data_IF_677081789505
#
_entry.id   IF_677081789505
#
_cell.length_a   1.000
_cell.length_b   1.000
_cell.length_c   1.000
_cell.angle_alpha   90.00
_cell.angle_beta   90.00
_cell.angle_gamma   90.00
#
_symmetry.space_group_name_H-M   'P 1'
#
loop_
_entity.id
_entity.type
_entity.pdbx_description
1 polymer ?
#
# COMPACT_ATOMS: atom_id res chain seq x y z
N UNK A 1 3.37 -23.81 5.70
CA UNK A 1 3.81 -23.33 4.46
C UNK A 1 2.53 -22.85 4.09
N UNK A 2 3.32 -21.30 3.92
CA UNK A 2 2.34 -20.28 3.75
C UNK A 2 1.03 -20.32 2.34
N UNK A 3 2.06 -20.78 1.41
CA UNK A 3 0.99 -21.12 0.05
C UNK A 3 -0.13 -21.63 -0.03
N UNK A 4 -0.32 -22.77 1.43
CA UNK A 4 -1.59 -23.51 1.23
C UNK A 4 -2.39 -22.63 1.92
N UNK A 5 -2.11 -21.39 2.56
CA UNK A 5 -3.92 -20.83 2.79
C UNK A 5 -4.26 -19.96 1.51
N UNK A 6 -3.32 -20.17 0.40
CA UNK A 6 -4.13 -19.37 -0.99
C UNK A 6 -4.89 -19.83 -1.09
N UNK A 7 -6.32 -19.12 -1.23
CA UNK A 7 -7.51 -19.61 -2.34
C UNK A 7 -6.85 -19.45 -3.51
N UNK A 8 -7.51 -21.24 -3.57
CA UNK A 8 -7.68 -21.99 -5.51
C UNK A 8 -5.75 -22.02 -5.69
N UNK A 9 -4.72 -22.17 -4.76
CA UNK A 9 -3.42 -22.66 -4.63
C UNK A 9 -3.54 -24.04 -3.99
N UNK A 10 -4.27 -25.22 -4.49
CA UNK A 10 -4.26 -26.64 -3.80
C UNK A 10 -2.68 -27.45 -4.20
N UNK A 11 -3.08 -28.08 -3.23
CA UNK A 11 -1.39 -29.14 -2.81
C UNK A 11 -0.67 -29.49 -3.87
N UNK A 12 -1.51 -29.80 -4.88
CA UNK A 12 -0.64 -29.96 -6.18
C UNK A 12 0.14 -28.92 -7.07
N UNK A 13 -0.32 -28.19 -6.61
CA UNK A 13 -0.33 -26.52 -7.59
C UNK A 13 0.89 -25.81 -6.72
N UNK A 14 1.21 -25.60 -5.48
CA UNK A 14 1.98 -25.93 -4.63
C UNK A 14 3.10 -26.60 -4.51
N UNK A 15 3.30 -27.75 -4.84
CA UNK A 15 3.97 -28.66 -4.48
C UNK A 15 4.69 -28.53 -6.65
N UNK A 16 4.01 -27.98 -7.19
CA UNK A 16 4.67 -27.99 -8.35
C UNK A 16 5.60 -26.28 -8.49
N UNK A 17 4.90 -25.64 -7.93
CA UNK A 17 5.65 -24.24 -7.70
C UNK A 17 6.93 -23.75 -6.65
N UNK A 18 6.79 -25.48 -5.61
CA UNK A 18 7.67 -25.23 -5.16
C UNK A 18 9.53 -26.34 -5.56
N UNK A 19 8.63 -27.49 -6.47
CA UNK A 19 9.77 -28.07 -7.02
C UNK A 19 10.66 -27.65 -8.20
N UNK A 20 9.84 -26.62 -9.13
CA UNK A 20 10.25 -26.32 -10.31
C UNK A 20 10.40 -24.32 -10.21
N UNK A 21 10.46 -24.03 -9.21
CA UNK A 21 10.56 -22.34 -9.00
C UNK A 21 11.21 -22.12 -7.46
N UNK A 22 11.11 -23.26 -6.85
CA UNK A 22 11.97 -22.98 -5.62
C UNK A 22 11.07 -22.05 -4.77
N UNK A 23 10.04 -22.28 -4.67
CA UNK A 23 9.07 -20.47 -4.02
C UNK A 23 8.55 -21.18 -3.17
N UNK A 24 9.13 -20.45 -1.54
CA UNK A 24 8.58 -20.91 -0.46
C UNK A 24 7.20 -19.99 0.73
N UNK A 25 7.41 -18.97 0.07
CA UNK A 25 6.54 -17.93 0.63
C UNK A 25 5.76 -16.92 -0.23
N UNK A 26 4.61 -16.36 0.20
CA UNK A 26 4.01 -15.43 -0.46
C UNK A 26 4.62 -14.18 -1.22
N UNK A 27 5.82 -13.79 -0.44
CA UNK A 27 6.82 -12.48 -1.48
C UNK A 27 7.24 -13.34 -2.53
N UNK A 28 8.20 -14.51 -2.00
CA UNK A 28 8.79 -15.22 -3.46
C UNK A 28 7.93 -15.34 -4.29
N UNK A 29 6.32 -16.25 -3.85
CA UNK A 29 5.73 -16.25 -5.18
C UNK A 29 4.73 -15.02 -5.98
N UNK A 30 4.68 -13.96 -5.37
CA UNK A 30 4.75 -12.68 -5.74
C UNK A 30 5.63 -12.25 -6.82
N UNK A 31 6.74 -12.41 -6.75
CA UNK A 31 7.84 -12.04 -7.45
C UNK A 31 8.08 -12.90 -8.53
N UNK A 32 7.79 -14.02 -8.43
CA UNK A 32 7.61 -14.95 -9.66
C UNK A 32 6.57 -14.99 -10.25
N UNK A 33 5.07 -14.40 -9.72
CA UNK A 33 4.32 -14.30 -10.79
C UNK A 33 4.11 -12.76 -11.75
N UNK A 34 4.86 -11.95 -10.90
CA UNK A 34 5.14 -10.61 -11.44
C UNK A 34 6.00 -10.91 -12.94
N UNK A 35 7.43 -11.95 -12.85
CA UNK A 35 8.42 -12.17 -13.39
C UNK A 35 7.68 -13.01 -14.55
N UNK A 36 6.70 -13.77 -14.51
CA UNK A 36 6.02 -14.09 -15.68
C UNK A 36 6.57 -16.17 -15.13
N UNK A 37 7.69 -16.19 -14.37
CA UNK A 37 7.99 -17.37 -13.96
C UNK A 37 7.06 -18.88 -13.83
N UNK A 38 5.77 -18.46 -13.01
CA UNK A 38 4.82 -19.16 -12.65
C UNK A 38 4.21 -19.71 -13.95
N UNK A 39 4.13 -19.14 -15.35
CA UNK A 39 3.92 -19.40 -16.42
C UNK A 39 4.07 -20.59 -17.07
N UNK A 40 5.48 -21.04 -16.76
CA UNK A 40 6.30 -21.96 -16.90
C UNK A 40 6.12 -23.09 -16.12
N UNK A 41 5.18 -23.10 -15.09
CA UNK A 41 4.96 -24.27 -14.51
C UNK A 41 3.29 -24.45 -14.59
N UNK A 42 3.27 -26.01 -14.70
CA UNK A 42 1.97 -26.90 -15.53
C UNK A 42 0.96 -26.53 -14.94
N UNK A 43 -0.23 -26.10 -15.35
CA UNK A 43 -1.79 -25.86 -14.95
C UNK A 43 -1.31 -23.92 -14.46
N UNK A 44 -0.58 -23.25 -14.79
CA UNK A 44 -0.69 -21.71 -14.88
C UNK A 44 -1.12 -20.64 -15.77
N UNK A 45 -2.04 -20.97 -16.77
CA UNK A 45 -2.08 -19.85 -18.08
C UNK A 45 -2.33 -18.26 -17.09
N UNK A 46 -2.18 -17.37 -18.12
CA UNK A 46 -1.98 -15.89 -17.89
C UNK A 46 -3.35 -15.96 -16.97
N UNK A 47 -4.82 -15.84 -16.94
CA UNK A 47 -5.46 -15.88 -16.00
C UNK A 47 -5.43 -16.54 -14.78
N UNK A 48 -4.64 -17.30 -14.58
CA UNK A 48 -4.40 -18.13 -13.17
C UNK A 48 -3.56 -17.87 -12.58
N UNK A 49 -2.80 -16.69 -13.25
CA UNK A 49 -1.31 -16.16 -12.84
C UNK A 49 -1.68 -14.86 -12.13
N UNK A 50 -3.03 -14.03 -12.94
CA UNK A 50 -3.70 -12.77 -12.42
C UNK A 50 -4.37 -13.08 -11.07
N UNK A 51 -5.40 -14.20 -11.43
CA UNK A 51 -5.72 -14.87 -9.87
C UNK A 51 -4.74 -14.79 -8.91
N UNK A 52 -3.60 -15.63 -9.11
CA UNK A 52 -2.96 -16.07 -8.34
C UNK A 52 -2.18 -14.66 -7.32
N UNK A 53 -2.09 -13.93 -8.16
CA UNK A 53 -1.76 -12.68 -8.18
C UNK A 53 -2.50 -11.44 -7.36
N UNK A 54 -3.75 -11.64 -7.31
CA UNK A 54 -4.79 -10.92 -6.87
C UNK A 54 -4.80 -11.34 -5.48
N UNK A 55 -4.91 -12.79 -5.02
CA UNK A 55 -4.81 -13.10 -3.75
C UNK A 55 -4.03 -13.40 -3.27
N UNK A 56 -3.03 -12.99 -3.62
CA UNK A 56 -1.48 -13.15 -2.54
C UNK A 56 -1.36 -11.11 -2.29
N UNK A 57 -1.59 -10.61 -3.09
CA UNK A 57 -1.70 -9.59 -2.72
C UNK A 57 -2.85 -9.48 -1.34
N UNK A 58 -3.98 -10.04 -1.65
CA UNK A 58 -4.94 -9.71 -0.71
C UNK A 58 -4.96 -10.31 0.76
N UNK A 59 -4.08 -11.72 0.14
CA UNK A 59 -3.59 -12.12 2.07
C UNK A 59 -2.68 -11.44 2.57
N UNK A 60 -1.28 -11.23 1.85
CA UNK A 60 -0.43 -9.92 2.57
C UNK A 60 -1.49 -8.73 2.82
N UNK A 61 -2.41 -8.12 2.32
CA UNK A 61 -2.63 -6.77 2.75
C UNK A 61 -3.80 -7.08 4.14
N UNK A 62 -4.11 -8.26 4.29
CA UNK A 62 -4.78 -8.95 5.52
C UNK A 62 -3.34 -8.77 6.82
N UNK A 63 -2.51 -9.52 6.50
CA UNK A 63 -1.58 -9.03 7.50
C UNK A 63 -1.07 -8.02 7.80
N UNK A 64 -0.75 -6.91 6.56
CA UNK A 64 -0.53 -5.64 7.06
C UNK A 64 -1.91 -4.60 7.49
N UNK A 65 -2.49 -5.05 8.01
CA UNK A 65 -3.75 -4.43 8.69
C UNK A 65 -3.19 -4.00 10.17
N UNK A 66 -3.47 -2.68 10.90
CA UNK A 66 -3.86 -2.66 12.06
C UNK A 66 -4.83 -1.73 12.71
N UNK A 67 -5.33 -2.07 13.37
CA UNK A 67 -6.65 -1.46 14.68
C UNK A 67 -6.90 0.19 14.13
N UNK A 68 -8.08 0.17 14.01
CA UNK A 68 -8.67 1.72 13.85
C UNK A 68 -7.33 2.43 14.54
N UNK A 69 -7.72 2.50 15.93
CA UNK A 69 -6.50 3.16 16.96
C UNK A 69 -5.34 3.69 16.63
N UNK A 70 -4.59 2.35 16.54
CA UNK A 70 -3.43 2.38 15.95
C UNK A 70 -3.04 3.60 14.68
N UNK A 71 -3.90 3.19 13.77
CA UNK A 71 -4.21 4.09 12.71
C UNK A 71 -4.20 5.35 12.50
N UNK A 72 -5.03 5.69 13.39
CA UNK A 72 -5.13 7.44 13.65
C UNK A 72 -4.40 7.76 14.73
N UNK A 73 -3.66 7.29 15.56
CA UNK A 73 -2.65 8.30 15.85
C UNK A 73 -1.08 8.10 15.08
N UNK A 74 -0.92 7.82 14.23
CA UNK A 74 -0.19 7.56 13.12
C UNK A 74 -0.61 8.66 12.01
N UNK A 75 -1.92 8.50 11.84
CA UNK A 75 -2.37 9.38 10.45
C UNK A 75 -2.52 10.96 10.98
N UNK A 76 -2.54 10.68 12.23
CA UNK A 76 -2.87 12.34 13.09
C UNK A 76 -1.20 13.07 13.58
N UNK A 77 -0.19 12.11 13.38
CA UNK A 77 1.48 12.36 13.42
C UNK A 77 1.67 12.59 11.97
N UNK A 78 1.38 11.83 10.98
CA UNK A 78 1.87 12.09 9.51
C UNK A 78 1.09 13.05 9.09
N UNK A 79 -0.49 13.71 9.11
CA UNK A 79 -0.84 14.94 9.35
C UNK A 79 -0.04 16.30 9.35
N UNK A 80 0.52 16.14 10.54
CA UNK A 80 1.23 17.21 11.12
C UNK A 80 2.32 17.76 9.96
N UNK A 81 3.28 16.83 9.39
CA UNK A 81 4.66 17.43 8.92
C UNK A 81 4.18 18.05 7.63
N UNK A 82 3.22 17.60 6.81
CA UNK A 82 3.14 17.91 5.83
C UNK A 82 2.26 19.73 6.06
N UNK A 83 1.59 19.76 6.81
CA UNK A 83 0.69 20.81 7.37
C UNK A 83 1.93 22.10 7.48
N UNK A 84 3.36 22.00 8.05
CA UNK A 84 4.61 22.62 8.19
C UNK A 84 5.06 23.10 6.73
N UNK A 85 4.82 22.35 5.88
CA UNK A 85 5.10 23.01 4.75
C UNK A 85 5.11 24.40 4.30
N UNK A 86 5.72 25.25 3.33
CA UNK A 86 5.14 26.05 2.95
C UNK A 86 4.31 25.99 1.36
N UNK A 87 3.51 27.09 1.60
CA UNK A 87 2.22 27.38 0.82
C UNK A 87 1.06 25.79 0.64
N UNK A 88 1.14 25.29 1.88
CA UNK A 88 -0.34 24.28 2.20
C UNK A 88 -1.05 24.85 2.82
N UNK A 89 -2.46 24.83 1.95
CA UNK A 89 -3.59 25.02 2.61
C UNK A 89 -4.46 24.23 3.20
N UNK A 90 -4.58 22.69 2.64
CA UNK A 90 -5.60 21.92 3.90
C UNK A 90 -4.28 20.63 3.67
N UNK A 91 -4.82 19.62 4.53
CA UNK A 91 -4.49 18.11 4.61
C UNK A 91 -5.23 17.58 5.51
N UNK A 92 -5.87 16.61 5.05
CA UNK A 92 -7.14 15.52 5.23
C UNK A 92 -6.47 14.12 5.23
N UNK A 93 -7.26 13.56 6.01
CA UNK A 93 -7.31 12.33 6.33
C UNK A 93 -8.25 11.46 5.31
N UNK A 94 -7.73 10.29 4.56
CA UNK A 94 -8.70 10.10 3.46
C UNK A 94 -9.18 8.45 3.68
N UNK A 95 -9.51 7.78 2.73
CA UNK A 95 -9.29 6.62 2.57
C UNK A 95 -10.13 5.21 3.65
N UNK A 96 -9.63 4.37 3.81
CA UNK A 96 -10.37 3.41 4.88
C UNK A 96 -10.12 3.90 6.45
N UNK A 97 -9.47 5.11 7.12
CA UNK A 97 -9.29 5.58 7.94
C UNK A 97 -10.46 7.01 8.11
N UNK A 98 -10.34 7.51 7.12
CA UNK A 98 -11.75 8.09 7.23
C UNK A 98 -13.12 7.42 7.12
N UNK A 99 -13.38 6.54 6.57
CA UNK A 99 -14.75 5.97 6.67
C UNK A 99 -14.49 4.98 8.14
N UNK A 100 -13.91 4.88 9.37
CA UNK A 100 -13.90 4.72 10.23
C UNK A 100 -14.28 3.10 10.34
N UNK A 101 -13.36 2.29 9.98
CA UNK A 101 -13.15 0.95 9.24
C UNK A 101 -12.25 0.51 10.42
N UNK A 102 -12.59 -0.72 11.10
CA UNK A 102 -12.13 -1.10 12.36
C UNK A 102 -10.81 -1.99 12.22
N UNK A 103 -10.89 -2.50 10.84
CA UNK A 103 -8.95 -2.29 10.72
C UNK A 103 -8.70 -2.16 9.28
N UNK A 104 -7.25 -1.38 9.45
CA UNK A 104 -7.04 -0.48 8.14
C UNK A 104 -5.82 -0.61 7.52
N UNK A 105 -5.68 -0.85 6.57
CA UNK A 105 -4.59 -2.03 5.83
C UNK A 105 -3.45 -0.51 5.03
N UNK A 106 -4.22 0.29 5.18
CA UNK A 106 -3.00 1.80 4.43
C UNK A 106 -3.74 3.27 5.41
N UNK A 107 -2.55 4.17 5.64
CA UNK A 107 -3.02 5.28 5.77
C UNK A 107 -2.94 6.32 4.70
N UNK A 108 -3.98 6.90 4.15
CA UNK A 108 -4.34 7.67 2.94
C UNK A 108 -4.60 9.05 3.65
N UNK A 109 -3.64 10.31 3.29
CA UNK A 109 -3.95 11.56 3.06
C UNK A 109 -3.59 12.53 2.15
N UNK A 110 -4.34 13.29 1.71
CA UNK A 110 -4.83 14.30 0.89
C UNK A 110 -4.12 15.61 1.51
N UNK A 111 -3.02 16.26 0.67
CA UNK A 111 -3.08 17.50 0.81
C UNK A 111 -3.23 19.04 -0.34
N UNK A 112 -3.67 20.14 0.03
CA UNK A 112 -3.94 20.64 -0.81
C UNK A 112 -3.09 21.89 -0.64
N UNK A 113 -2.02 21.83 -1.96
CA UNK A 113 -0.67 22.83 -1.63
C UNK A 113 -0.29 22.77 -3.15
N UNK A 114 0.57 24.51 -3.09
CA UNK A 114 0.56 24.86 -4.50
C UNK A 114 2.52 23.91 -5.21
N UNK A 115 3.19 23.03 -4.04
CA UNK A 115 4.50 22.54 -3.86
C UNK A 115 4.49 21.27 -3.63
N UNK A 116 4.05 20.62 -4.89
CA UNK A 116 3.88 18.57 -3.94
C UNK A 116 5.49 18.43 -3.44
N UNK A 117 6.18 18.88 -4.29
CA UNK A 117 7.73 18.39 -3.72
C UNK A 117 7.83 18.90 -2.30
N UNK A 118 7.61 20.06 -1.72
CA UNK A 118 7.82 20.44 -0.62
C UNK A 118 7.08 19.73 0.57
N UNK A 119 5.76 19.86 0.23
CA UNK A 119 4.93 19.07 1.05
C UNK A 119 5.40 17.46 1.23
N UNK A 120 5.79 16.96 -0.03
CA UNK A 120 6.29 15.49 -0.30
C UNK A 120 7.47 15.09 0.96
N UNK A 121 8.28 15.85 1.04
CA UNK A 121 10.19 16.32 1.34
C UNK A 121 9.28 15.79 3.21
N UNK A 122 8.65 17.38 3.36
CA UNK A 122 7.87 17.17 4.87
C UNK A 122 7.53 15.98 5.14
N UNK A 123 6.56 15.40 4.59
CA UNK A 123 6.26 14.24 4.79
C UNK A 123 7.01 12.44 5.13
N UNK A 124 7.99 12.56 4.25
CA UNK A 124 8.91 11.55 4.32
C UNK A 124 9.99 12.23 5.60
N UNK A 125 9.94 13.20 6.24
CA UNK A 125 10.69 13.12 7.67
C UNK A 125 9.76 12.65 8.77
N UNK A 126 8.91 11.89 8.29
CA UNK A 126 8.21 11.27 9.81
C UNK A 126 9.09 10.25 10.56
N UNK A 127 9.43 10.59 11.91
CA UNK A 127 10.14 9.85 12.66
C UNK A 127 9.81 8.35 12.76
N UNK A 128 10.28 7.04 12.75
CA UNK A 128 9.75 6.03 13.37
C UNK A 128 9.03 5.17 12.46
N UNK A 129 9.27 5.63 11.20
CA UNK A 129 8.73 5.24 10.03
C UNK A 129 10.16 3.69 9.66
N UNK A 130 9.43 2.48 9.31
CA UNK A 130 10.22 1.43 9.12
C UNK A 130 11.65 1.49 8.06
N UNK A 131 10.40 2.13 6.78
CA UNK A 131 11.43 2.51 5.43
C UNK A 131 10.14 3.60 4.64
N UNK A 132 11.35 4.14 4.13
CA UNK A 132 10.79 5.57 2.88
C UNK A 132 10.35 4.91 2.10
N UNK A 133 9.67 4.91 1.09
CA UNK A 133 9.40 4.32 -0.40
C UNK A 133 9.62 4.70 -1.38
N UNK A 134 9.20 6.41 -1.27
CA UNK A 134 9.76 7.84 -1.83
C UNK A 134 9.34 8.71 -2.37
N UNK A 135 9.72 9.74 -2.21
CA UNK A 135 8.72 11.41 -2.86
C UNK A 135 8.74 11.64 -4.58
N UNK A 136 7.94 11.24 -4.75
CA UNK A 136 7.93 11.55 -6.36
C UNK A 136 7.12 12.91 -5.95
N UNK A 137 6.93 13.74 -7.17
CA UNK A 137 6.57 15.63 -7.39
C UNK A 137 5.48 15.64 -6.45
N UNK A 138 4.27 14.87 -6.57
CA UNK A 138 2.73 14.77 -6.32
C UNK A 138 2.17 13.96 -4.85
N UNK A 139 3.09 12.83 -4.63
CA UNK A 139 3.04 11.74 -4.24
C UNK A 139 4.44 11.08 -3.28
N UNK A 140 3.75 10.94 -2.04
CA UNK A 140 5.40 10.15 -0.79
C UNK A 140 4.35 9.13 -0.45
N UNK A 141 5.46 8.22 -0.09
CA UNK A 141 4.61 7.03 0.80
C UNK A 141 6.18 6.22 1.55
N UNK A 142 5.60 5.96 3.01
CA UNK A 142 6.21 5.04 3.78
C UNK A 142 5.95 3.90 4.66
N UNK A 143 6.72 3.53 5.15
CA UNK A 143 5.81 1.69 5.32
C UNK A 143 6.37 2.02 7.25
N UNK A 144 5.20 1.72 7.87
CA UNK A 144 5.41 1.49 9.80
C UNK A 144 5.92 0.39 10.09
N UNK A 145 6.50 0.58 11.29
CA UNK A 145 6.47 -0.63 12.12
C UNK A 145 5.68 -1.83 11.75
N UNK A 146 4.33 -1.39 11.82
CA UNK A 146 3.08 -2.60 11.85
C UNK A 146 3.46 -3.36 10.47
N UNK A 147 3.95 -2.46 9.30
CA UNK A 147 4.20 -2.91 8.07
C UNK A 147 3.30 -2.10 6.82
N UNK A 148 2.15 -1.76 7.36
CA UNK A 148 1.23 -0.82 6.72
C UNK A 148 2.24 0.44 6.14
N UNK A 149 1.24 0.69 4.50
CA UNK A 149 1.91 1.67 4.34
C UNK A 149 1.31 3.39 4.83
N UNK A 150 1.81 4.43 4.88
CA UNK A 150 1.04 5.79 4.62
C UNK A 150 1.91 6.31 3.74
N UNK A 151 0.09 6.92 2.86
CA UNK A 151 0.43 7.25 1.43
C UNK A 151 0.52 9.33 1.56
N UNK A 152 0.61 9.67 1.32
CA UNK A 152 0.55 11.53 0.53
C UNK A 152 0.30 11.60 -0.68
N UNK A 153 -0.84 12.14 -1.03
CA UNK A 153 -1.44 12.15 -2.23
C UNK A 153 -1.34 13.84 -2.25
N UNK A 154 -0.84 14.83 -3.03
CA UNK A 154 -0.70 16.27 -3.30
C UNK A 154 -1.67 16.85 -4.62
N UNK A 155 -2.84 17.57 -4.59
CA UNK A 155 -3.30 18.43 -5.46
C UNK A 155 -3.36 19.77 -5.51
N UNK A 156 -3.10 20.33 -6.24
CA UNK A 156 -3.09 21.55 -6.76
C UNK A 156 -4.48 22.18 -5.94
N UNK A 157 -4.71 23.66 -5.74
CA UNK A 157 -6.30 24.13 -5.36
C UNK A 157 -7.17 23.69 -6.48
N UNK A 158 -8.17 23.03 -6.88
CA UNK A 158 -9.55 23.21 -7.50
C UNK A 158 -9.85 24.48 -8.27
N UNK A 159 -9.74 24.82 -9.31
CA UNK A 159 -10.77 25.61 -9.72
C UNK A 159 -12.04 25.12 -9.27
N UNK A 160 -13.17 25.92 -8.84
CA UNK A 160 -14.63 25.72 -7.70
C UNK A 160 -15.51 24.50 -8.08
N UNK A 161 -15.07 23.47 -7.84
CA UNK A 161 -16.18 21.86 -7.95
C UNK A 161 -15.68 20.91 -8.28
N UNK A 162 -14.00 20.47 -8.31
CA UNK A 162 -13.61 19.28 -7.89
C UNK A 162 -13.00 18.62 -6.83
N UNK A 163 -13.43 19.17 -5.51
CA UNK A 163 -13.38 18.44 -4.47
C UNK A 163 -13.76 17.59 -3.89
N UNK A 164 -15.25 17.09 -4.77
CA UNK A 164 -15.75 15.78 -4.32
C UNK A 164 -15.27 14.35 -4.68
N UNK A 165 -14.13 14.48 -5.75
CA UNK A 165 -13.39 13.83 -6.74
C UNK A 165 -12.32 13.14 -6.09
N UNK A 166 -12.37 13.23 -4.86
CA UNK A 166 -10.44 12.96 -4.25
C UNK A 166 -10.72 12.58 -2.50
N UNK A 167 -11.91 12.12 -2.32
CA UNK A 167 -12.28 11.48 -0.84
C UNK A 167 -12.89 10.44 -0.51
#
# INVERSE_FOLDING_TARGET
MDLLQLPGLGPKKARALYQELHVQTLPQLLRAARDNRVRTVGGFGARSQQRLIEAIENQLSKIRRCRLADASAWAQGFAQLPRAAPKVHEVMIAGSLRRARDMVGDIDQLAVAENGKAVGAHFAQFPGVRQRIGVGGARASSVLPSGIQAHLRVVSRPSAGAGAALL
#
